data_IF_791432849366
#
_entry.id   IF_791432849366
#
_cell.length_a   1.000
_cell.length_b   1.000
_cell.length_c   1.000
_cell.angle_alpha   90.00
_cell.angle_beta   90.00
_cell.angle_gamma   90.00
#
_symmetry.space_group_name_H-M   'P 1'
#
loop_
_entity.id
_entity.type
_entity.pdbx_description
1 polymer ?
#
# COMPACT_ATOMS: atom_id res chain seq x y z
N UNK A 1 -3.02 16.75 -4.52
CA UNK A 1 -4.16 16.44 -5.50
C UNK A 1 -4.67 15.07 -5.23
N UNK A 2 -4.74 15.13 -6.72
CA UNK A 2 -5.50 13.36 -6.21
C UNK A 2 -5.17 12.21 -5.50
N UNK A 3 -3.56 12.47 -5.02
CA UNK A 3 -3.55 11.25 -3.89
C UNK A 3 -3.87 11.55 -2.16
N UNK A 4 -4.97 12.79 -2.25
CA UNK A 4 -5.43 13.09 -0.90
C UNK A 4 -6.30 12.01 -1.23
N UNK A 5 -7.05 11.75 -1.80
CA UNK A 5 -8.31 10.70 -2.16
C UNK A 5 -8.32 9.86 -1.73
N UNK A 6 -6.82 8.93 -1.70
CA UNK A 6 -6.78 7.69 -1.54
C UNK A 6 -6.41 7.02 0.46
N UNK A 7 -6.80 6.63 0.95
CA UNK A 7 -6.38 6.25 1.96
C UNK A 7 -5.79 4.98 2.17
N UNK A 8 -4.37 4.28 3.18
CA UNK A 8 -4.00 3.05 3.09
C UNK A 8 -3.70 3.11 4.54
N UNK A 9 -3.82 1.82 4.67
CA UNK A 9 -2.92 1.03 6.01
C UNK A 9 -1.96 0.28 5.71
N UNK A 10 -1.28 0.30 4.73
CA UNK A 10 -0.02 -0.73 4.15
C UNK A 10 1.18 -0.77 5.51
N UNK A 11 1.48 0.13 5.85
CA UNK A 11 2.34 0.12 6.93
C UNK A 11 2.23 -0.59 8.16
N UNK A 12 0.92 -0.64 8.47
CA UNK A 12 -0.05 -1.08 9.66
C UNK A 12 0.37 -2.75 9.34
N UNK A 13 -0.18 -3.14 7.93
CA UNK A 13 -0.43 -4.84 7.42
C UNK A 13 0.73 -4.43 7.69
N UNK A 14 1.66 -4.51 7.13
CA UNK A 14 3.05 -4.90 6.66
C UNK A 14 4.21 -5.15 8.10
N UNK A 15 3.84 -4.44 8.92
CA UNK A 15 4.18 -4.58 9.99
C UNK A 15 4.03 -5.97 11.05
N UNK A 16 2.28 -6.06 10.95
CA UNK A 16 1.65 -7.04 11.14
C UNK A 16 2.36 -8.23 10.94
N UNK A 17 2.60 -8.51 9.45
CA UNK A 17 2.92 -9.37 8.67
C UNK A 17 4.64 -9.75 9.10
N UNK A 18 5.04 -8.88 10.00
CA UNK A 18 6.43 -8.92 10.21
C UNK A 18 7.48 -8.94 8.97
N UNK A 19 6.99 -8.01 8.31
CA UNK A 19 7.53 -7.39 7.36
C UNK A 19 8.41 -6.04 7.01
N UNK A 20 9.97 -6.12 7.12
CA UNK A 20 10.48 -4.87 6.17
C UNK A 20 9.87 -4.08 4.81
N UNK A 21 10.23 -2.59 5.04
CA UNK A 21 9.68 -2.25 3.27
C UNK A 21 10.11 -2.89 2.15
N UNK A 22 11.55 -2.98 2.61
CA UNK A 22 12.43 -3.74 1.61
C UNK A 22 11.95 -5.41 1.36
N UNK A 23 11.59 -6.34 2.16
CA UNK A 23 11.24 -7.52 1.92
C UNK A 23 9.94 -7.23 1.22
N UNK A 24 8.76 -6.40 1.91
CA UNK A 24 7.90 -6.37 0.90
C UNK A 24 7.85 -6.43 -0.63
N UNK A 25 8.70 -4.71 -0.48
CA UNK A 25 8.97 -4.60 -2.33
C UNK A 25 9.79 -5.27 -2.82
N UNK A 26 10.72 -6.45 -2.44
CA UNK A 26 11.09 -7.56 -3.40
C UNK A 26 10.31 -8.48 -3.63
N UNK A 27 9.14 -9.02 -2.38
CA UNK A 27 8.54 -9.58 -2.80
C UNK A 27 7.28 -9.24 -3.96
N UNK A 28 6.93 -7.78 -4.18
CA UNK A 28 6.41 -7.58 -5.28
C UNK A 28 6.70 -6.88 -6.14
N UNK A 29 8.05 -7.06 -6.02
CA UNK A 29 8.81 -6.90 -7.46
C UNK A 29 8.94 -5.29 -7.81
N UNK A 30 9.00 -4.52 -6.40
CA UNK A 30 8.94 -3.01 -6.77
C UNK A 30 10.25 -2.79 -5.96
N UNK A 31 10.63 -1.29 -6.04
CA UNK A 31 12.09 -0.57 -4.98
C UNK A 31 10.92 -0.83 -3.49
N UNK A 32 12.01 -0.37 -2.89
CA UNK A 32 11.87 -0.21 -1.64
C UNK A 32 11.10 1.82 -1.17
N UNK A 33 11.64 2.47 -2.17
CA UNK A 33 11.19 3.73 -2.08
C UNK A 33 9.81 3.49 -2.63
N UNK A 34 9.43 3.18 -3.59
CA UNK A 34 7.92 2.80 -4.20
C UNK A 34 7.29 2.39 -2.81
N UNK A 35 7.45 1.36 -1.85
CA UNK A 35 6.39 1.47 -1.16
C UNK A 35 6.59 2.38 0.24
N UNK A 36 7.79 2.80 0.04
CA UNK A 36 7.76 3.90 1.25
C UNK A 36 6.74 5.19 0.82
N UNK A 37 6.76 5.43 -0.54
CA UNK A 37 6.09 6.25 -0.78
C UNK A 37 4.38 6.05 -1.28
N UNK A 38 4.41 5.07 -1.22
CA UNK A 38 2.68 4.58 -1.47
C UNK A 38 2.50 4.67 0.34
N UNK A 39 3.32 4.20 1.15
CA UNK A 39 2.76 4.13 2.64
C UNK A 39 2.26 5.77 3.19
N UNK A 40 3.30 6.44 2.58
CA UNK A 40 3.54 7.83 2.76
C UNK A 40 1.74 8.69 2.15
N UNK A 41 1.34 8.04 1.62
CA UNK A 41 0.59 8.76 0.54
C UNK A 41 0.91 9.67 -0.49
N UNK A 42 2.36 9.50 -1.07
CA UNK A 42 2.67 10.22 -1.85
C UNK A 42 2.44 10.14 -3.04
N UNK A 43 2.36 8.30 -3.25
CA UNK A 43 2.25 7.58 -4.44
C UNK A 43 1.22 6.71 -4.73
N UNK A 44 0.45 6.68 -5.87
CA UNK A 44 -0.81 5.44 -5.66
C UNK A 44 0.44 4.41 -6.61
N UNK A 45 -0.12 3.57 -6.21
CA UNK A 45 0.22 1.89 -6.75
C UNK A 45 -0.60 1.86 -7.86
N UNK A 46 0.20 0.83 -9.16
CA UNK A 46 -0.77 0.34 -10.29
C UNK A 46 -1.54 -0.56 -9.88
N UNK A 47 -2.69 -0.55 -10.38
CA UNK A 47 -3.65 -1.74 -10.42
C UNK A 47 -2.58 -3.15 -9.86
N UNK A 48 -2.08 -3.90 -10.65
CA UNK A 48 -1.36 -4.60 -10.45
C UNK A 48 -0.11 -4.45 -9.42
N UNK A 49 0.49 -3.85 -8.70
CA UNK A 49 0.67 -3.88 -7.51
C UNK A 49 -0.03 -3.83 -6.71
N UNK A 50 -1.28 -2.75 -6.65
CA UNK A 50 -1.81 -2.57 -5.32
C UNK A 50 -2.38 -4.23 -5.34
N UNK A 51 -2.65 -5.31 -6.31
CA UNK A 51 -3.23 -6.53 -5.63
C UNK A 51 -2.07 -7.42 -5.09
N UNK A 52 -0.70 -7.17 -5.99
CA UNK A 52 0.24 -7.77 -5.55
C UNK A 52 0.56 -7.58 -3.97
N UNK A 53 0.38 -6.62 -3.85
CA UNK A 53 0.93 -6.07 -2.58
C UNK A 53 -0.38 -6.66 -1.24
N UNK A 54 -2.16 -6.96 -1.58
CA UNK A 54 -2.75 -7.51 -1.10
C UNK A 54 -2.24 -9.29 -0.85
N UNK A 55 -2.31 -9.73 -2.04
CA UNK A 55 -1.99 -10.96 -2.09
C UNK A 55 -0.81 -11.48 -1.55
N UNK A 56 0.56 -10.85 -1.47
CA UNK A 56 1.50 -10.91 -0.38
C UNK A 56 1.14 -11.16 0.89
N UNK A 57 0.13 -9.96 1.37
CA UNK A 57 -0.37 -9.66 2.89
C UNK A 57 -1.06 -10.71 3.15
N UNK A 58 -1.89 -11.53 2.26
CA UNK A 58 -3.38 -12.47 2.34
C UNK A 58 -4.17 -11.67 3.31
N UNK A 59 -4.66 -10.31 2.83
CA UNK A 59 -5.57 -9.10 2.80
C UNK A 59 -6.28 -9.07 1.89
N UNK A 60 -7.90 -8.85 1.66
CA UNK A 60 -8.04 -7.95 0.77
C UNK A 60 -7.70 -6.56 -0.10
N UNK A 61 -7.49 -6.35 -1.16
CA UNK A 61 -6.87 -4.70 -1.29
C UNK A 61 -7.75 -3.86 -0.65
N UNK A 62 -8.94 -4.18 -0.59
CA UNK A 62 -9.70 -3.05 -0.01
C UNK A 62 -9.68 -2.75 1.18
N UNK A 63 -8.90 -4.15 2.49
CA UNK A 63 -8.60 -3.42 3.82
C UNK A 63 -6.87 -2.81 3.68
N UNK A 64 -6.52 -2.26 2.13
CA UNK A 64 -5.35 -1.64 2.27
C UNK A 64 -5.36 -0.50 2.05
N UNK A 65 -6.14 0.18 0.57
CA UNK A 65 -6.41 1.14 0.21
C UNK A 65 -8.06 1.32 0.35
N UNK A 66 -8.77 2.27 0.15
CA UNK A 66 -9.71 2.79 0.52
C UNK A 66 -9.99 4.14 -0.21
N UNK A 67 -11.35 5.09 -0.34
CA UNK A 67 -11.30 6.19 -1.10
C UNK A 67 -12.01 6.94 0.24
N UNK A 68 -10.83 7.84 0.88
CA UNK A 68 -11.54 8.92 2.22
C UNK A 68 -12.67 9.22 1.72
N UNK A 69 -13.32 9.30 2.84
CA UNK A 69 -15.20 9.55 2.79
C UNK A 69 -14.67 11.41 2.67
N UNK A 70 -15.61 11.95 1.91
CA UNK A 70 -15.94 13.08 1.46
C UNK A 70 -16.33 13.77 2.96
N UNK A 71 -15.89 14.50 4.08
CA UNK A 71 -16.15 15.32 4.58
C UNK A 71 -16.83 16.47 4.23
N UNK A 72 -18.20 16.13 4.04
CA UNK A 72 -18.25 17.01 3.40
C UNK A 72 -18.85 18.41 4.40
#
# INVERSE_FOLDING_TARGET
MAHDRVGNRLKELRSKAGMTQARLAELVGVSRISILAIENGRFLPTIETALLIAQTLDVPVERIFWLKEENS
#
